data_IF_334961345819
#
_entry.id   IF_334961345819
#
_cell.length_a   1.000
_cell.length_b   1.000
_cell.length_c   1.000
_cell.angle_alpha   90.00
_cell.angle_beta   90.00
_cell.angle_gamma   90.00
#
_symmetry.space_group_name_H-M   'P 1'
#
loop_
_entity.id
_entity.type
_entity.pdbx_description
1 polymer ?
#
# COMPACT_ATOMS: atom_id res chain seq x y z
N UNK A 1 11.19 31.94 -15.08
CA UNK A 1 10.47 31.36 -14.38
C UNK A 1 10.54 29.37 -14.45
N UNK A 2 11.25 29.14 -13.38
CA UNK A 2 11.76 27.82 -13.41
C UNK A 2 10.09 27.21 -12.83
N UNK A 3 9.80 26.15 -13.28
CA UNK A 3 8.86 25.06 -13.07
C UNK A 3 8.83 24.79 -11.48
N UNK A 4 8.10 24.73 -10.28
CA UNK A 4 7.98 23.63 -9.43
C UNK A 4 8.11 21.96 -10.09
N UNK A 5 9.39 21.52 -9.17
CA UNK A 5 9.40 20.30 -9.60
C UNK A 5 8.01 19.87 -8.53
N UNK A 6 6.49 19.42 -8.91
CA UNK A 6 5.62 19.06 -8.25
C UNK A 6 6.36 17.79 -7.12
N UNK A 7 6.33 18.12 -5.71
CA UNK A 7 6.40 17.29 -4.72
C UNK A 7 5.56 16.09 -5.09
N UNK A 8 6.09 14.33 -5.35
CA UNK A 8 4.94 14.03 -5.54
C UNK A 8 4.15 13.80 -4.40
N UNK A 9 3.05 13.34 -4.74
CA UNK A 9 1.65 13.21 -3.72
C UNK A 9 2.51 12.21 -2.87
N UNK A 10 2.25 12.29 -1.44
CA UNK A 10 2.35 11.39 -0.53
C UNK A 10 1.49 10.39 -0.67
N UNK A 11 2.35 9.06 -1.00
CA UNK A 11 1.35 7.80 -0.61
C UNK A 11 0.75 7.25 0.37
N UNK A 12 -0.28 7.97 0.53
CA UNK A 12 -1.34 7.34 1.52
C UNK A 12 -2.07 6.31 1.20
N UNK A 13 -1.88 4.88 1.77
CA UNK A 13 -3.06 4.00 2.18
C UNK A 13 -4.10 4.45 2.60
N UNK A 14 -5.41 4.16 1.84
CA UNK A 14 -6.09 4.42 2.28
C UNK A 14 -7.26 2.77 3.10
N UNK A 15 -7.69 3.18 4.40
CA UNK A 15 -8.22 2.01 5.34
C UNK A 15 -9.74 2.23 5.65
N UNK A 16 -9.98 1.37 6.06
CA UNK A 16 -11.97 1.04 6.49
C UNK A 16 -12.02 0.57 7.67
N UNK A 17 -12.04 1.26 8.98
CA UNK A 17 -12.36 0.62 10.01
C UNK A 17 -14.02 -0.20 10.49
N UNK A 18 -14.05 -1.20 10.65
CA UNK A 18 -15.16 -1.68 10.76
C UNK A 18 -15.34 -1.62 12.55
N UNK A 19 -16.22 -1.46 13.11
CA UNK A 19 -16.19 -1.11 14.66
C UNK A 19 -17.58 -2.20 14.91
N UNK A 20 -17.36 -3.14 16.20
CA UNK A 20 -18.46 -3.66 16.74
C UNK A 20 -18.01 -4.21 18.62
N UNK A 21 -18.77 -3.85 19.50
CA UNK A 21 -18.86 -4.12 20.98
C UNK A 21 -19.45 -5.11 21.45
N UNK A 22 -18.97 -5.67 22.79
CA UNK A 22 -19.49 -6.47 23.30
C UNK A 22 -19.29 -6.47 24.72
N UNK A 23 -20.32 -6.65 25.51
CA UNK A 23 -20.43 -6.34 27.10
C UNK A 23 -20.07 -5.41 27.42
N UNK A 24 -21.10 -4.13 26.35
CA UNK A 24 -21.20 -2.90 27.23
C UNK A 24 -21.57 -2.72 28.30
N UNK A 25 -21.60 -1.43 29.29
CA UNK A 25 -22.25 -1.89 30.42
C UNK A 25 -23.36 -1.26 30.18
N UNK A 26 -24.42 -2.07 31.19
CA UNK A 26 -25.97 -1.49 30.90
C UNK A 26 -26.12 -0.57 31.98
N UNK A 27 -26.56 0.55 31.01
CA UNK A 27 -26.28 2.05 31.94
C UNK A 27 -28.17 2.32 32.28
N UNK A 28 -29.03 1.50 31.56
CA UNK A 28 -30.62 1.92 31.45
C UNK A 28 -31.52 1.44 33.17
N UNK A 29 -31.76 1.67 33.50
CA UNK A 29 -32.90 0.85 34.37
C UNK A 29 -33.97 0.08 33.97
N UNK A 30 -34.52 0.64 32.34
CA UNK A 30 -35.57 -0.14 32.03
C UNK A 30 -35.38 -0.32 30.29
N UNK A 31 -34.39 -0.46 29.84
CA UNK A 31 -33.82 -0.71 28.72
C UNK A 31 -32.67 -1.35 28.42
N UNK A 32 -31.99 -1.30 27.52
CA UNK A 32 -30.63 -1.44 27.14
C UNK A 32 -30.06 -0.38 26.13
N UNK A 33 -28.60 0.25 26.17
CA UNK A 33 -28.22 1.10 25.51
C UNK A 33 -28.24 0.96 23.90
N UNK A 34 -28.50 2.17 23.65
CA UNK A 34 -28.41 2.53 22.59
C UNK A 34 -26.89 3.05 21.97
N UNK A 35 -26.58 2.16 21.65
CA UNK A 35 -24.66 2.64 21.39
C UNK A 35 -24.16 3.40 20.13
N UNK A 36 -23.41 4.38 19.95
CA UNK A 36 -22.82 4.80 19.32
C UNK A 36 -21.18 5.02 19.38
N UNK A 37 -20.15 4.75 18.12
CA UNK A 37 -18.56 4.58 18.54
C UNK A 37 -18.34 6.16 17.90
N UNK A 38 -17.78 6.78 18.50
CA UNK A 38 -16.78 8.41 17.92
C UNK A 38 -15.99 7.92 17.47
N UNK A 39 -14.83 8.28 16.60
CA UNK A 39 -13.55 7.97 16.42
C UNK A 39 -12.57 9.34 16.66
N UNK A 40 -11.70 9.62 17.14
CA UNK A 40 -11.10 10.94 17.10
C UNK A 40 -9.67 10.37 16.46
N UNK A 41 -9.23 11.47 15.83
CA UNK A 41 -7.21 11.43 15.29
C UNK A 41 -6.74 12.50 16.42
N UNK A 42 -5.38 12.13 16.92
CA UNK A 42 -4.53 13.51 17.80
C UNK A 42 -4.66 14.13 16.59
N UNK A 43 -3.85 15.68 17.13
CA UNK A 43 -3.75 16.49 16.13
C UNK A 43 -2.12 16.89 16.73
N UNK A 44 -1.17 17.50 15.85
CA UNK A 44 0.16 17.83 16.42
C UNK A 44 0.16 18.51 17.75
N UNK A 45 -1.42 19.94 17.79
CA UNK A 45 -1.29 20.42 19.06
C UNK A 45 -1.71 19.57 20.07
N UNK A 46 -1.82 18.55 20.11
CA UNK A 46 -1.92 17.32 21.04
C UNK A 46 -3.56 17.27 21.36
N UNK A 47 -4.38 18.15 20.51
CA UNK A 47 -6.14 17.76 20.87
C UNK A 47 -6.84 16.97 19.60
N UNK A 48 -7.89 16.52 20.58
CA UNK A 48 -8.60 15.43 19.33
C UNK A 48 -9.20 16.11 18.92
N UNK A 49 -9.24 15.49 17.11
CA UNK A 49 -10.59 16.02 16.27
C UNK A 49 -11.70 14.95 16.24
N UNK A 50 -12.79 15.13 15.90
CA UNK A 50 -13.58 13.67 15.38
C UNK A 50 -13.39 13.82 13.80
N UNK A 51 -12.61 12.19 13.55
CA UNK A 51 -12.62 11.58 12.05
C UNK A 51 -14.23 11.25 11.60
N UNK A 52 -14.71 10.65 12.69
CA UNK A 52 -16.11 10.52 12.44
C UNK A 52 -17.01 9.79 13.09
N UNK A 53 -18.18 9.02 13.55
CA UNK A 53 -19.10 7.91 13.98
C UNK A 53 -19.82 7.29 13.14
N UNK A 54 -19.78 6.02 13.95
CA UNK A 54 -21.23 5.44 13.15
C UNK A 54 -22.46 5.30 13.41
N UNK A 55 -23.55 4.55 13.12
CA UNK A 55 -24.79 4.76 13.13
C UNK A 55 -25.21 4.46 14.58
N UNK A 56 -26.12 4.85 15.19
CA UNK A 56 -26.63 4.54 16.53
C UNK A 56 -27.56 2.85 16.61
N UNK A 57 -27.02 1.98 17.23
CA UNK A 57 -27.64 0.44 17.27
C UNK A 57 -28.19 0.78 18.70
N UNK A 58 -29.69 0.54 18.23
CA UNK A 58 -30.94 0.53 19.31
C UNK A 58 -30.85 -0.96 20.14
N UNK A 59 -31.05 -0.57 21.55
CA UNK A 59 -31.00 -1.94 22.56
C UNK A 59 -30.30 -2.74 22.91
N UNK A 60 -28.59 -2.47 22.60
CA UNK A 60 -27.59 -3.59 22.42
C UNK A 60 -26.52 -3.24 23.30
N UNK A 61 -25.98 -4.34 24.24
CA UNK A 61 -24.64 -4.36 24.68
C UNK A 61 -23.70 -4.91 23.61
N UNK A 62 -24.21 -5.60 22.69
CA UNK A 62 -23.64 -6.02 21.42
C UNK A 62 -23.44 -5.34 20.06
N UNK A 63 -23.35 -3.89 20.01
CA UNK A 63 -23.20 -3.56 18.88
C UNK A 63 -22.24 -4.20 17.62
N UNK A 64 -23.14 -4.40 16.45
CA UNK A 64 -22.19 -4.57 15.65
C UNK A 64 -22.40 -3.22 14.49
N UNK A 65 -21.82 -2.10 13.73
CA UNK A 65 -21.43 -1.01 13.48
C UNK A 65 -21.62 -1.55 11.45
N UNK A 66 -22.60 -1.21 10.72
CA UNK A 66 -22.54 -1.42 9.61
C UNK A 66 -21.53 -0.24 8.66
N UNK A 67 -21.83 1.39 9.35
CA UNK A 67 -20.86 2.25 8.90
C UNK A 67 -19.46 2.00 9.40
N UNK A 68 -19.03 1.97 7.93
CA UNK A 68 -17.14 2.22 8.36
C UNK A 68 -16.33 3.48 8.16
N UNK A 69 -15.41 3.40 9.22
CA UNK A 69 -14.81 4.81 9.46
C UNK A 69 -13.14 5.21 8.38
N UNK A 70 -13.31 5.44 6.85
CA UNK A 70 -12.29 5.26 6.46
C UNK A 70 -11.04 6.69 6.71
N UNK A 71 -10.02 6.18 7.27
CA UNK A 71 -8.32 7.52 7.13
C UNK A 71 -7.57 6.77 6.44
N UNK A 72 -7.11 7.99 6.25
CA UNK A 72 -5.62 7.61 4.94
C UNK A 72 -4.58 7.41 6.37
N UNK A 73 -4.09 5.83 5.84
CA UNK A 73 -3.10 5.66 6.63
C UNK A 73 -1.58 6.08 6.10
N UNK A 74 -0.49 6.53 6.66
CA UNK A 74 0.81 7.00 6.51
C UNK A 74 1.52 6.38 7.82
N UNK A 75 2.43 5.47 7.52
CA UNK A 75 3.38 4.78 7.44
C UNK A 75 4.53 5.59 8.72
N UNK A 76 4.86 6.63 7.70
CA UNK A 76 5.31 7.30 8.12
C UNK A 76 5.15 8.59 9.56
N UNK A 77 4.11 8.08 9.76
CA UNK A 77 3.50 9.01 11.01
C UNK A 77 2.60 8.19 12.04
N UNK A 78 3.03 8.86 13.68
CA UNK A 78 2.53 8.28 14.90
C UNK A 78 0.99 8.88 14.65
N UNK A 79 -0.02 8.13 14.13
CA UNK A 79 -1.44 8.38 13.94
C UNK A 79 -2.41 8.13 15.17
N UNK A 80 -2.24 8.76 16.39
CA UNK A 80 -2.92 8.71 17.33
C UNK A 80 -4.84 8.64 17.33
N UNK A 81 -4.99 7.92 17.89
CA UNK A 81 -6.60 7.50 17.64
C UNK A 81 -7.26 7.48 18.90
N UNK A 82 -8.65 7.80 18.94
CA UNK A 82 -9.04 7.46 20.18
C UNK A 82 -10.91 7.29 19.46
N UNK A 83 -11.05 6.11 20.36
CA UNK A 83 -12.35 5.08 20.13
C UNK A 83 -13.34 5.66 21.49
N UNK A 84 -14.47 6.47 21.14
CA UNK A 84 -15.40 6.93 22.46
C UNK A 84 -17.04 6.34 22.23
N UNK A 85 -17.30 5.20 22.99
CA UNK A 85 -18.87 4.60 23.05
C UNK A 85 -19.84 5.53 23.96
N UNK A 86 -20.49 5.90 23.37
CA UNK A 86 -21.69 7.17 23.59
C UNK A 86 -23.11 5.91 24.15
N UNK A 87 -23.51 6.15 25.16
CA UNK A 87 -25.58 5.94 24.93
C UNK A 87 -26.14 6.74 24.62
N UNK A 88 -26.71 6.95 23.46
CA UNK A 88 -27.73 7.45 22.97
C UNK A 88 -29.22 8.01 23.26
N UNK A 89 -29.16 8.56 24.13
CA UNK A 89 -30.66 9.41 24.44
C UNK A 89 -31.32 10.20 23.90
N UNK A 90 -31.11 10.95 22.98
CA UNK A 90 -31.89 11.72 22.52
C UNK A 90 -30.98 11.92 20.70
N UNK A 91 -31.95 12.83 20.08
CA UNK A 91 -31.34 12.45 18.49
C UNK A 91 -30.78 13.62 18.02
N UNK A 92 -30.06 14.27 19.10
CA UNK A 92 -29.00 15.91 18.84
C UNK A 92 -27.82 14.92 18.42
N UNK A 93 -27.43 16.48 17.51
CA UNK A 93 -25.96 15.90 16.86
C UNK A 93 -24.75 16.05 18.02
N UNK A 94 -24.93 16.77 18.90
CA UNK A 94 -23.75 16.75 20.28
C UNK A 94 -23.55 15.76 20.81
N UNK A 95 -22.33 15.00 21.02
CA UNK A 95 -22.08 14.21 22.00
C UNK A 95 -22.13 14.14 23.60
N UNK A 96 -21.99 15.89 23.86
CA UNK A 96 -21.84 16.13 25.37
C UNK A 96 -22.79 16.16 26.15
N UNK A 97 -24.05 15.77 25.96
CA UNK A 97 -25.06 15.47 26.85
C UNK A 97 -25.28 13.95 26.82
N UNK A 98 -24.78 13.15 26.04
CA UNK A 98 -24.77 11.73 26.01
C UNK A 98 -23.83 10.96 26.92
N UNK A 99 -24.41 9.68 27.55
CA UNK A 99 -23.80 8.66 29.03
C UNK A 99 -22.29 7.92 28.11
N UNK A 100 -21.33 8.37 28.46
CA UNK A 100 -20.18 8.28 28.58
C UNK A 100 -19.93 6.18 28.72
N UNK A 101 -20.12 5.27 27.82
CA UNK A 101 -20.14 3.90 28.04
C UNK A 101 -18.42 3.18 28.18
N UNK A 102 -17.65 4.00 27.25
CA UNK A 102 -16.27 3.98 27.54
C UNK A 102 -15.17 4.17 26.42
N UNK A 103 -14.35 4.36 26.40
CA UNK A 103 -13.06 5.00 25.31
C UNK A 103 -12.31 3.98 25.38
N UNK A 104 -10.89 3.40 24.39
CA UNK A 104 -9.80 3.46 24.00
C UNK A 104 -8.81 4.50 23.90
N UNK A 105 -7.83 4.39 24.16
CA UNK A 105 -6.35 5.31 22.47
C UNK A 105 -5.71 4.36 22.35
N UNK A 106 -5.30 4.21 21.25
CA UNK A 106 -4.14 3.08 21.01
C UNK A 106 -3.81 4.38 19.27
N UNK A 107 -2.87 3.97 18.99
CA UNK A 107 -2.31 4.38 17.20
C UNK A 107 -3.00 3.40 16.48
N UNK A 108 -2.92 4.24 15.07
CA UNK A 108 -3.24 3.49 13.71
C UNK A 108 -2.58 2.18 13.41
N UNK A 109 -1.48 2.32 13.78
CA UNK A 109 -0.35 1.25 13.21
C UNK A 109 -0.51 0.42 14.10
N UNK A 110 -1.25 0.31 15.37
CA UNK A 110 -1.52 -1.04 16.14
C UNK A 110 -2.63 -1.75 15.11
N UNK A 111 -3.86 -0.54 15.22
CA UNK A 111 -4.84 -1.74 14.75
C UNK A 111 -4.43 -2.48 13.68
N UNK A 112 -3.68 -1.47 12.69
CA UNK A 112 -3.21 -1.99 11.15
C UNK A 112 -2.22 -3.12 11.32
N UNK A 113 -1.06 -2.91 12.25
CA UNK A 113 -0.23 -4.31 12.35
C UNK A 113 -1.31 -5.62 13.01
N UNK A 114 -2.76 -6.08 13.86
CA UNK A 114 -3.20 -6.63 14.23
C UNK A 114 -3.90 -7.17 13.35
N UNK A 115 -4.43 -6.58 12.20
CA UNK A 115 -5.45 -6.59 11.38
C UNK A 115 -7.25 -6.37 12.15
N UNK A 116 -7.45 -7.38 13.20
CA UNK A 116 -8.69 -7.30 14.26
C UNK A 116 -8.06 -6.85 15.87
N UNK A 117 -8.09 -5.77 15.91
CA UNK A 117 -7.46 -4.96 17.04
C UNK A 117 -8.81 -5.05 18.27
N UNK A 118 -8.80 -6.03 19.49
CA UNK A 118 -9.77 -5.80 20.35
C UNK A 118 -9.35 -5.79 21.56
N UNK A 119 -9.79 -4.47 22.19
CA UNK A 119 -9.34 -4.25 23.79
C UNK A 119 -10.32 -3.58 24.59
N UNK A 120 -10.32 -3.55 25.86
CA UNK A 120 -10.71 -4.23 26.64
C UNK A 120 -11.52 -2.00 26.57
N UNK A 121 -13.26 -1.75 26.53
CA UNK A 121 -13.28 -0.50 26.89
C UNK A 121 -12.92 -0.05 28.53
N UNK A 122 -12.57 1.04 28.49
CA UNK A 122 -12.31 1.77 30.22
C UNK A 122 -13.47 3.32 30.12
N UNK A 123 -14.22 2.95 31.11
CA UNK A 123 -14.76 4.36 31.90
C UNK A 123 -14.39 4.38 33.70
N UNK A 124 -13.89 5.52 33.87
CA UNK A 124 -13.29 5.89 35.12
C UNK A 124 -12.49 5.13 35.68
N UNK A 125 -11.56 4.61 34.64
CA UNK A 125 -10.27 3.63 34.95
C UNK A 125 -11.10 2.06 35.20
N UNK A 126 -12.57 2.06 34.81
CA UNK A 126 -12.83 0.44 34.75
C UNK A 126 -13.30 0.16 33.28
N UNK A 127 -13.26 -1.30 33.39
CA UNK A 127 -13.58 -1.94 32.50
C UNK A 127 -15.46 -1.79 31.96
N UNK A 128 -15.75 -1.36 31.01
CA UNK A 128 -17.49 -1.07 30.86
C UNK A 128 -18.02 -1.96 29.87
N UNK A 129 -16.39 -2.81 28.66
CA UNK A 129 -17.24 -3.48 27.74
C UNK A 129 -15.73 -3.98 26.87
N UNK A 130 -15.96 -3.85 25.87
CA UNK A 130 -15.13 -4.53 24.68
C UNK A 130 -15.28 -3.91 23.32
N UNK A 131 -14.15 -3.54 22.94
CA UNK A 131 -14.35 -3.15 21.59
C UNK A 131 -13.64 -3.65 20.53
N UNK A 132 -14.01 -4.07 19.61
CA UNK A 132 -13.37 -5.06 18.17
C UNK A 132 -13.32 -4.28 16.98
N UNK A 133 -11.74 -3.85 16.42
CA UNK A 133 -12.12 -3.08 15.28
C UNK A 133 -11.11 -3.92 14.39
N UNK A 134 -11.78 -4.07 13.25
CA UNK A 134 -11.36 -5.10 12.12
C UNK A 134 -11.16 -3.96 11.00
N UNK A 135 -9.73 -3.85 10.55
CA UNK A 135 -9.40 -3.42 9.59
C UNK A 135 -9.64 -3.93 7.69
N UNK A 136 -9.63 -3.37 7.12
CA UNK A 136 -9.32 -3.31 5.81
C UNK A 136 -8.73 -2.52 4.86
N UNK A 137 -7.78 -2.48 4.14
CA UNK A 137 -7.29 -1.63 3.16
C UNK A 137 -8.36 -1.14 1.90
N UNK A 138 -8.78 -0.03 1.58
CA UNK A 138 -9.37 0.33 0.68
C UNK A 138 -8.25 0.05 -0.55
N UNK A 139 -9.05 -0.86 -1.37
CA UNK A 139 -8.01 -1.24 -2.18
C UNK A 139 -7.34 -0.68 -3.47
N UNK A 140 -5.71 -0.36 -2.98
CA UNK A 140 -5.32 -0.18 -4.42
C UNK A 140 -4.29 -1.24 -5.03
N UNK A 141 -5.32 -2.44 -4.53
CA UNK A 141 -4.33 -4.05 -5.57
C UNK A 141 -4.22 -3.88 -7.07
N UNK A 142 -3.23 -4.66 -7.26
CA UNK A 142 -3.32 -4.27 -8.62
C UNK A 142 -2.27 -5.81 -9.00
N UNK A 143 -2.34 -6.72 -10.59
CA UNK A 143 -1.11 -7.76 -10.73
C UNK A 143 -0.14 -6.90 -12.07
N UNK A 144 0.98 -7.12 -12.01
CA UNK A 144 1.91 -7.04 -12.94
C UNK A 144 1.30 -8.02 -14.06
N UNK A 145 0.91 -7.84 -15.39
CA UNK A 145 0.76 -7.96 -16.37
C UNK A 145 1.95 -8.48 -17.61
N UNK A 146 2.14 -9.73 -17.21
CA UNK A 146 3.58 -10.13 -18.43
C UNK A 146 2.72 -10.46 -19.85
N UNK A 147 2.66 -9.81 -20.75
CA UNK A 147 2.46 -10.51 -21.77
C UNK A 147 3.00 -10.66 -23.24
N UNK A 148 3.23 -11.77 -24.19
CA UNK A 148 4.08 -12.02 -25.03
C UNK A 148 3.14 -12.23 -26.37
N UNK A 149 3.07 -11.36 -27.51
CA UNK A 149 2.01 -11.58 -29.02
C UNK A 149 3.12 -11.70 -30.03
N UNK A 150 2.16 -12.64 -30.78
CA UNK A 150 3.27 -12.53 -32.51
C UNK A 150 2.17 -11.82 -33.21
N UNK A 151 2.62 -11.86 -34.39
CA UNK A 151 1.59 -11.45 -35.60
C UNK A 151 2.29 -12.51 -36.61
N UNK A 152 1.23 -12.91 -37.41
CA UNK A 152 1.08 -13.91 -38.83
C UNK A 152 0.70 -13.39 -39.95
N UNK A 153 0.89 -13.84 -40.84
CA UNK A 153 0.84 -13.13 -42.12
C UNK A 153 0.16 -11.73 -42.49
N UNK A 154 0.89 -10.98 -41.64
CA UNK A 154 0.54 -9.28 -41.63
C UNK A 154 0.18 -8.65 -43.21
N UNK A 155 -0.45 -7.87 -43.27
CA UNK A 155 -0.36 -7.19 -44.91
C UNK A 155 0.82 -6.43 -44.75
N UNK A 156 1.30 -6.62 -46.25
CA UNK A 156 2.61 -5.80 -46.85
C UNK A 156 1.76 -4.45 -46.80
N UNK A 157 2.48 -3.52 -45.99
CA UNK A 157 2.05 -1.67 -46.47
C UNK A 157 3.14 -1.00 -47.29
N UNK A 158 4.74 -1.45 -47.00
CA UNK A 158 5.70 -0.87 -47.43
C UNK A 158 5.93 -1.46 -49.53
N UNK A 159 6.23 -0.57 -50.52
CA UNK A 159 5.89 -0.79 -51.92
C UNK A 159 7.48 -1.81 -51.62
N UNK A 160 8.94 -1.18 -51.57
CA UNK A 160 10.30 -2.02 -51.08
C UNK A 160 10.64 -2.59 -50.08
N UNK A 161 9.57 -3.30 -49.57
CA UNK A 161 10.16 -4.54 -48.15
C UNK A 161 8.92 -5.56 -48.11
N UNK A 162 8.91 -5.55 -46.93
CA UNK A 162 7.35 -5.80 -46.00
C UNK A 162 7.34 -4.62 -44.62
N UNK A 163 6.04 -5.18 -43.95
CA UNK A 163 6.14 -3.97 -43.23
C UNK A 163 7.03 -4.21 -41.93
N UNK A 164 7.50 -2.79 -41.31
CA UNK A 164 7.50 -2.75 -40.10
C UNK A 164 6.87 -2.49 -39.16
N UNK A 165 6.16 -4.06 -38.37
CA UNK A 165 5.34 -3.74 -37.68
C UNK A 165 5.57 -3.22 -36.40
N UNK A 166 4.56 -2.88 -35.40
CA UNK A 166 4.53 -2.09 -34.16
C UNK A 166 3.22 -2.76 -33.30
N UNK A 167 2.96 -2.75 -32.04
CA UNK A 167 1.66 -2.74 -31.57
C UNK A 167 1.20 -1.44 -30.49
N UNK A 168 -0.08 -1.51 -30.39
CA UNK A 168 -0.66 -0.44 -29.79
C UNK A 168 -1.49 -0.64 -28.79
N UNK A 169 -1.45 -0.48 -27.48
CA UNK A 169 -2.52 -1.20 -26.48
C UNK A 169 -2.85 -0.23 -25.81
N UNK A 170 -4.47 0.05 -26.11
CA UNK A 170 -5.45 1.56 -25.60
C UNK A 170 -6.56 0.80 -24.43
N UNK A 171 -6.75 1.41 -23.75
CA UNK A 171 -7.58 1.00 -22.48
C UNK A 171 -8.53 1.92 -23.04
N UNK A 172 -10.32 1.20 -22.50
CA UNK A 172 -11.57 2.06 -22.64
C UNK A 172 -11.40 2.86 -21.15
N UNK A 173 -11.84 4.00 -21.41
CA UNK A 173 -12.16 5.30 -20.31
C UNK A 173 -14.10 5.16 -20.71
N UNK A 174 -14.06 5.92 -19.43
CA UNK A 174 -15.49 5.96 -18.91
C UNK A 174 -16.58 6.63 -19.80
N UNK A 175 -15.90 7.38 -20.52
CA UNK A 175 -16.90 8.00 -21.50
C UNK A 175 -16.49 6.96 -23.16
N UNK A 176 -16.25 5.90 -23.17
CA UNK A 176 -15.95 5.24 -24.41
C UNK A 176 -14.44 5.40 -24.91
N UNK A 177 -14.12 6.58 -24.88
CA UNK A 177 -12.66 7.03 -25.90
C UNK A 177 -11.35 6.15 -25.25
N UNK A 178 -10.50 6.02 -25.85
CA UNK A 178 -9.03 5.51 -25.73
C UNK A 178 -8.01 6.03 -25.49
N UNK A 179 -7.24 5.81 -24.31
CA UNK A 179 -6.09 6.01 -23.80
C UNK A 179 -5.21 5.32 -24.21
N UNK A 180 -3.69 5.44 -25.01
CA UNK A 180 -2.90 4.39 -25.24
C UNK A 180 -2.25 4.42 -23.99
N UNK A 181 -1.95 2.91 -23.37
CA UNK A 181 -1.21 2.43 -22.01
C UNK A 181 0.77 1.90 -22.31
N UNK A 182 0.28 1.45 -23.59
CA UNK A 182 1.92 0.79 -24.61
C UNK A 182 1.63 0.86 -25.60
N UNK A 183 3.30 1.20 -25.99
CA UNK A 183 3.30 0.74 -27.54
C UNK A 183 4.41 0.12 -27.54
N UNK A 184 5.17 -1.09 -28.32
CA UNK A 184 6.39 -1.16 -28.21
C UNK A 184 7.07 -1.11 -29.58
N UNK A 185 8.51 -0.90 -29.69
CA UNK A 185 9.40 -0.96 -31.04
C UNK A 185 8.69 -1.68 -31.89
N UNK A 186 9.31 -1.07 -33.43
CA UNK A 186 8.60 -1.69 -34.61
C UNK A 186 9.63 -3.18 -34.60
N UNK A 187 9.55 -4.32 -35.44
CA UNK A 187 9.91 -5.11 -35.61
C UNK A 187 10.38 -4.63 -37.56
N UNK A 188 11.42 -4.86 -37.52
CA UNK A 188 11.61 -4.37 -39.60
C UNK A 188 11.60 -5.59 -39.82
N UNK A 189 10.73 -4.77 -41.39
CA UNK A 189 10.58 -6.35 -42.52
C UNK A 189 10.35 -7.06 -42.49
N UNK A 190 9.00 -7.76 -41.64
CA UNK A 190 8.48 -8.87 -41.11
C UNK A 190 7.07 -8.91 -41.43
N UNK A 191 6.66 -9.84 -41.59
CA UNK A 191 4.63 -10.48 -41.54
C UNK A 191 4.38 -11.35 -40.84
N UNK A 192 5.79 -11.82 -39.89
CA UNK A 192 5.23 -12.41 -39.38
C UNK A 192 6.14 -12.00 -37.71
N UNK A 193 6.20 -10.95 -36.86
CA UNK A 193 6.58 -10.15 -35.98
C UNK A 193 6.52 -11.28 -34.59
N UNK A 194 7.90 -11.36 -33.61
CA UNK A 194 7.09 -11.63 -32.73
C UNK A 194 8.34 -10.47 -31.90
N UNK A 195 7.18 -10.00 -31.04
CA UNK A 195 7.14 -8.70 -30.30
C UNK A 195 7.99 -9.00 -28.60
N UNK A 196 8.62 -8.15 -27.92
CA UNK A 196 9.56 -7.97 -26.88
C UNK A 196 8.49 -8.33 -25.79
N UNK A 197 8.71 -9.35 -24.48
CA UNK A 197 7.49 -9.12 -23.56
C UNK A 197 6.77 -7.47 -23.04
N UNK A 198 5.83 -7.37 -22.80
CA UNK A 198 5.11 -6.22 -22.22
C UNK A 198 4.71 -6.56 -20.68
N UNK A 199 5.22 -5.41 -19.89
CA UNK A 199 5.23 -5.29 -18.28
C UNK A 199 4.25 -4.44 -18.06
N UNK A 200 2.89 -4.84 -17.77
CA UNK A 200 1.70 -3.74 -17.04
C UNK A 200 1.24 -3.73 -15.84
N UNK A 201 0.69 -2.43 -15.57
CA UNK A 201 -0.11 -3.04 -14.08
C UNK A 201 -1.58 -3.14 -14.81
N UNK A 202 -2.80 -4.32 -13.84
CA UNK A 202 -3.84 -4.39 -14.60
C UNK A 202 -4.86 -2.89 -14.08
N UNK A 203 -3.93 -1.85 -13.19
CA UNK A 203 -4.64 -0.36 -13.14
C UNK A 203 -4.38 0.35 -14.33
N UNK A 204 -3.29 0.16 -15.10
CA UNK A 204 -2.61 0.85 -15.99
C UNK A 204 -3.85 0.41 -17.24
N UNK A 205 -3.57 -1.39 -17.40
CA UNK A 205 -4.37 -2.06 -18.62
C UNK A 205 -5.92 -1.70 -18.91
N UNK A 206 -6.61 -1.83 -17.77
CA UNK A 206 -7.67 -1.99 -16.88
C UNK A 206 -8.27 -1.34 -16.24
N UNK A 207 -7.78 -0.52 -15.82
CA UNK A 207 -8.37 -0.42 -14.18
C UNK A 207 -8.70 -0.69 -13.40
N UNK A 208 -7.74 -2.15 -13.09
CA UNK A 208 -8.41 -3.18 -12.11
C UNK A 208 -9.61 -3.80 -12.80
N UNK A 209 -10.27 -3.42 -13.51
CA UNK A 209 -12.07 -3.97 -14.12
C UNK A 209 -11.56 -5.26 -15.00
N UNK A 210 -11.13 -6.72 -15.17
CA UNK A 210 -10.89 -7.36 -16.19
C UNK A 210 -11.74 -7.50 -17.15
N UNK A 211 -12.84 -7.15 -16.93
CA UNK A 211 -13.97 -6.77 -18.52
C UNK A 211 -13.87 -6.07 -19.28
N UNK A 212 -12.94 -4.81 -19.23
CA UNK A 212 -12.63 -3.66 -19.69
C UNK A 212 -12.54 -3.81 -20.92
N UNK A 213 -13.05 -3.35 -22.01
CA UNK A 213 -12.26 -3.34 -23.13
C UNK A 213 -11.14 -3.12 -23.56
N UNK A 214 -9.79 -3.70 -24.02
CA UNK A 214 -8.32 -3.47 -24.21
C UNK A 214 -8.53 -3.58 -25.90
N UNK A 215 -8.21 -2.35 -26.26
CA UNK A 215 -8.40 -1.80 -27.75
C UNK A 215 -6.26 -2.22 -28.72
N UNK A 216 -6.55 -3.13 -29.41
CA UNK A 216 -5.08 -3.68 -29.32
C UNK A 216 -4.93 -3.09 -31.52
N UNK A 217 -4.13 -1.93 -31.62
CA UNK A 217 -3.65 -1.76 -32.88
C UNK A 217 -2.37 -2.08 -33.93
N UNK A 218 -2.46 -2.95 -34.78
CA UNK A 218 -0.88 -2.95 -35.13
C UNK A 218 -0.74 -1.91 -36.39
N UNK A 219 0.28 -1.25 -36.64
CA UNK A 219 0.71 -0.44 -37.34
C UNK A 219 1.87 -0.90 -38.24
N UNK A 220 2.09 -0.29 -39.60
CA UNK A 220 3.59 -0.10 -39.78
C UNK A 220 4.27 1.49 -39.79
N UNK A 221 5.58 0.85 -39.19
CA UNK A 221 6.33 2.03 -38.93
C UNK A 221 6.92 2.58 -40.19
N UNK A 222 6.56 4.01 -40.92
CA UNK A 222 6.98 4.77 -41.90
C UNK A 222 7.66 5.95 -41.34
N UNK A 223 8.93 6.10 -41.61
CA UNK A 223 10.35 7.08 -41.45
C UNK A 223 9.26 8.71 -41.51
N UNK A 224 8.21 8.71 -42.05
CA UNK A 224 8.29 10.49 -42.24
C UNK A 224 6.46 10.43 -41.47
N UNK A 225 6.92 9.49 -40.44
CA UNK A 225 6.12 9.46 -39.01
C UNK A 225 4.03 9.43 -39.56
N UNK A 226 3.75 8.88 -40.97
CA UNK A 226 2.58 8.36 -41.65
C UNK A 226 2.16 7.05 -41.32
N UNK A 227 2.87 6.64 -40.06
CA UNK A 227 2.18 4.86 -40.00
C UNK A 227 1.06 4.13 -40.45
N UNK A 228 1.42 3.29 -40.50
CA UNK A 228 0.47 2.84 -41.45
C UNK A 228 -0.77 2.05 -40.88
N UNK A 229 -2.00 2.16 -40.76
CA UNK A 229 -2.78 1.33 -39.61
C UNK A 229 -3.01 -0.11 -40.55
N UNK A 230 -2.30 -1.22 -40.14
CA UNK A 230 -1.91 -2.67 -40.41
C UNK A 230 -3.79 -3.20 -40.24
N UNK A 231 -4.31 -3.17 -39.11
CA UNK A 231 -5.23 -3.53 -38.35
C UNK A 231 -5.93 -3.49 -37.23
N UNK A 232 -6.86 -3.98 -36.16
CA UNK A 232 -7.18 -3.71 -35.13
C UNK A 232 -8.29 -4.46 -34.61
N UNK A 233 -8.21 -5.04 -33.31
CA UNK A 233 -9.15 -5.50 -32.15
C UNK A 233 -9.29 -5.89 -31.05
N UNK A 234 -10.51 -5.62 -30.28
CA UNK A 234 -10.73 -5.92 -29.10
C UNK A 234 -10.61 -7.08 -28.20
N UNK A 235 -9.63 -7.20 -27.09
CA UNK A 235 -9.35 -8.31 -26.40
C UNK A 235 -10.03 -7.30 -24.85
N UNK A 236 -9.89 -8.26 -23.64
CA UNK A 236 -9.91 -7.91 -22.04
C UNK A 236 -9.03 -8.80 -21.23
N UNK A 237 -8.54 -8.36 -19.98
CA UNK A 237 -7.60 -8.75 -19.49
C UNK A 237 -8.48 -10.54 -18.78
N UNK A 238 -9.81 -10.89 -18.88
CA UNK A 238 -10.36 -11.63 -18.74
C UNK A 238 -10.66 -12.64 -19.89
N UNK A 239 -10.14 -12.61 -20.88
CA UNK A 239 -10.15 -13.09 -22.55
C UNK A 239 -8.93 -13.38 -22.12
N UNK A 240 -7.74 -12.59 -22.09
CA UNK A 240 -6.59 -13.31 -21.89
C UNK A 240 -6.23 -13.90 -20.97
N UNK A 241 -7.17 -13.97 -20.17
CA UNK A 241 -6.43 -14.91 -18.57
C UNK A 241 -7.50 -16.21 -18.62
N UNK A 242 -8.49 -16.48 -19.27
CA UNK A 242 -9.13 -17.61 -19.48
C UNK A 242 -8.31 -18.02 -20.65
N UNK A 243 -7.64 -17.77 -21.66
CA UNK A 243 -6.47 -18.24 -22.53
C UNK A 243 -5.73 -19.18 -21.76
N UNK A 244 -4.61 -18.86 -20.77
CA UNK A 244 -3.88 -18.71 -20.19
C UNK A 244 -4.49 -20.02 -19.33
N UNK A 245 -5.72 -19.97 -18.31
CA UNK A 245 -6.30 -20.85 -17.18
C UNK A 245 -6.50 -22.76 -18.68
N UNK A 246 -7.13 -22.36 -19.56
CA UNK A 246 -7.21 -23.54 -20.39
C UNK A 246 -6.10 -24.13 -21.37
N UNK A 247 -4.96 -22.96 -21.17
CA UNK A 247 -3.48 -23.57 -21.81
C UNK A 247 -4.17 -23.63 -23.44
N UNK A 248 -5.15 -22.36 -24.15
CA UNK A 248 -5.46 -22.31 -25.26
C UNK A 248 -4.98 -21.05 -26.13
N UNK A 249 -4.44 -21.26 -27.49
CA UNK A 249 -3.92 -20.08 -28.00
C UNK A 249 -5.20 -19.19 -28.66
N UNK A 250 -5.41 -18.27 -28.32
CA UNK A 250 -5.64 -17.37 -29.25
C UNK A 250 -5.40 -16.30 -30.22
N UNK A 251 -6.03 -16.58 -30.92
CA UNK A 251 -5.34 -15.67 -32.86
C UNK A 251 -6.70 -14.41 -32.94
N UNK A 252 -6.21 -13.57 -32.82
CA UNK A 252 -7.08 -12.44 -33.12
C UNK A 252 -7.18 -11.88 -34.80
N UNK A 253 -8.37 -11.90 -35.23
CA UNK A 253 -8.10 -10.99 -37.03
C UNK A 253 -7.71 -9.78 -36.72
N UNK A 254 -6.67 -8.99 -37.42
CA UNK A 254 -6.74 -8.10 -37.85
C UNK A 254 -7.69 -7.25 -38.59
N UNK A 255 -8.69 -6.44 -37.92
CA UNK A 255 -9.86 -5.52 -39.24
C UNK A 255 -9.05 -4.28 -39.51
N UNK A 256 -8.99 -3.90 -40.47
CA UNK A 256 -8.93 -2.88 -41.10
C UNK A 256 -10.59 -2.02 -42.16
N UNK A 257 -10.95 -1.12 -41.06
CA UNK A 257 -12.13 -0.68 -41.39
C UNK A 257 -12.23 0.07 -42.71
N UNK A 258 -10.69 0.39 -43.52
CA UNK A 258 -10.56 0.73 -45.19
C UNK A 258 -10.64 -0.32 -45.79
N UNK A 259 -10.26 -1.67 -45.37
CA UNK A 259 -10.56 -2.48 -46.35
C UNK A 259 -11.31 -3.90 -46.13
N UNK A 260 -12.83 -3.56 -45.43
CA UNK A 260 -14.22 -4.33 -45.02
C UNK A 260 -14.58 -4.07 -46.33
N UNK A 261 -14.89 -3.07 -47.04
CA UNK A 261 -14.99 -2.89 -48.46
C UNK A 261 -15.12 -3.89 -49.74
N UNK A 262 -13.43 -4.53 -49.61
CA UNK A 262 -13.18 -5.03 -51.13
C UNK A 262 -13.65 -6.66 -50.68
N UNK A 263 -14.00 -6.85 -52.36
CA UNK A 263 -14.19 -8.07 -52.60
C UNK A 263 -13.39 -9.25 -51.94
N UNK A 264 -13.70 -10.09 -51.25
CA UNK A 264 -12.88 -11.40 -50.55
C UNK A 264 -11.90 -10.91 -49.47
N UNK A 265 -12.06 -10.01 -49.30
CA UNK A 265 -11.50 -9.45 -47.44
C UNK A 265 -12.15 -10.33 -46.27
N UNK A 266 -10.58 -11.17 -45.59
CA UNK A 266 -11.16 -11.92 -44.34
C UNK A 266 -10.64 -11.04 -43.53
N UNK A 267 -9.20 -10.62 -43.31
CA UNK A 267 -8.30 -10.25 -41.99
C UNK A 267 -7.05 -9.16 -42.82
N UNK A 268 -6.43 -8.54 -42.25
CA UNK A 268 -5.05 -8.10 -42.24
C UNK A 268 -3.98 -8.79 -42.17
N UNK A 269 -3.59 -9.76 -41.46
CA UNK A 269 -3.09 -11.17 -40.90
C UNK A 269 -3.61 -11.11 -39.33
N UNK A 270 -2.92 -12.09 -38.64
CA UNK A 270 -3.50 -12.32 -36.97
C UNK A 270 -2.49 -12.16 -35.69
N UNK A 271 -3.20 -11.70 -35.10
CA UNK A 271 -2.29 -11.43 -33.77
C UNK A 271 -2.66 -12.69 -32.68
N UNK A 272 -1.28 -13.50 -32.29
CA UNK A 272 -1.36 -14.65 -31.56
C UNK A 272 -1.21 -14.49 -30.12
N UNK A 273 -2.11 -14.52 -28.83
CA UNK A 273 -1.30 -14.13 -27.69
C UNK A 273 -0.22 -15.49 -27.23
N UNK A 274 1.08 -15.77 -27.20
CA UNK A 274 1.68 -16.31 -27.01
C UNK A 274 2.16 -16.85 -25.65
N UNK A 275 1.76 -15.69 -24.88
CA UNK A 275 2.12 -16.43 -22.96
C UNK A 275 1.61 -15.02 -22.63
N UNK A 276 0.77 -15.13 -21.09
CA UNK A 276 0.44 -13.80 -20.54
C UNK A 276 0.56 -14.69 -18.97
N UNK A 277 1.55 -13.76 -18.06
CA UNK A 277 1.58 -14.51 -16.71
C UNK A 277 1.29 -12.68 -15.96
N UNK A 278 0.12 -13.63 -14.71
CA UNK A 278 -0.42 -12.36 -14.08
C UNK A 278 -0.01 -12.84 -12.69
N UNK A 279 0.60 -11.69 -12.00
CA UNK A 279 1.88 -11.68 -10.75
C UNK A 279 0.60 -11.17 -10.09
N UNK A 280 -0.15 -11.28 -9.05
CA UNK A 280 -0.57 -10.28 -8.08
C UNK A 280 0.44 -9.64 -7.17
N UNK A 281 0.59 -8.09 -7.22
CA UNK A 281 1.65 -7.38 -6.32
C UNK A 281 0.59 -7.02 -4.72
N UNK A 282 1.03 -7.52 -4.01
CA UNK A 282 0.77 -6.78 -2.64
C UNK A 282 1.18 -5.69 -1.98
N UNK A 283 0.11 -4.87 -1.91
CA UNK A 283 0.36 -3.72 -0.69
C UNK A 283 1.21 -3.73 0.21
N UNK A 284 1.73 -2.78 0.54
CA UNK A 284 2.50 -2.64 2.34
C UNK A 284 1.50 -2.95 3.10
N UNK A 285 0.14 -2.59 3.06
CA UNK A 285 -0.69 -2.93 4.41
C UNK A 285 -1.06 -4.46 4.03
N UNK A 286 -1.41 -5.23 2.84
CA UNK A 286 -1.33 -6.63 2.77
C UNK A 286 0.17 -7.24 3.68
N UNK A 287 0.84 -7.12 3.38
CA UNK A 287 2.14 -7.98 3.96
C UNK A 287 2.17 -7.30 5.64
N UNK A 288 1.85 -6.49 6.30
CA UNK A 288 1.49 -6.05 7.77
C UNK A 288 0.28 -6.81 8.36
N UNK A 289 -0.71 -6.52 7.39
CA UNK A 289 -2.35 -7.10 8.08
C UNK A 289 -2.29 -8.97 7.79
N UNK A 290 -1.25 -9.24 6.70
CA UNK A 290 -1.06 -10.85 6.61
C UNK A 290 0.18 -11.07 7.63
N UNK A 291 0.67 -10.61 8.74
CA UNK A 291 1.65 -10.95 9.38
C UNK A 291 3.03 -10.38 9.34
N UNK A 292 3.27 -9.70 8.66
CA UNK A 292 4.96 -9.66 8.31
C UNK A 292 5.14 -8.38 9.63
N UNK A 293 6.25 -8.52 10.32
CA UNK A 293 6.36 -7.82 11.33
C UNK A 293 7.58 -6.99 10.56
N UNK A 294 8.11 -5.69 11.12
CA UNK A 294 9.03 -4.75 11.03
C UNK A 294 9.90 -4.70 12.21
N UNK A 295 11.02 -4.90 12.04
CA UNK A 295 12.08 -4.99 13.00
C UNK A 295 12.62 -4.17 12.90
N UNK A 296 12.74 -3.23 14.11
CA UNK A 296 13.82 -1.91 14.50
C UNK A 296 15.30 -2.63 14.93
N UNK A 297 16.13 -1.94 13.87
CA UNK A 297 17.73 -2.12 14.30
C UNK A 297 18.15 -0.88 14.24
N UNK A 298 19.04 -0.49 15.42
CA UNK A 298 19.73 0.90 15.30
C UNK A 298 21.43 0.40 15.71
N UNK A 299 22.24 1.40 14.79
CA UNK A 299 23.28 1.31 15.16
C UNK A 299 24.01 2.80 15.72
N UNK A 300 24.47 2.80 17.05
CA UNK A 300 24.80 4.13 17.23
C UNK A 300 26.24 4.03 17.90
N UNK A 301 26.66 4.99 16.84
CA UNK A 301 28.30 5.65 17.10
C UNK A 301 28.99 6.14 18.29
N UNK A 302 29.59 5.35 18.49
CA UNK A 302 30.53 5.87 20.31
C UNK A 302 31.93 6.19 19.51
N UNK A 303 31.90 6.62 18.89
CA UNK A 303 33.70 7.55 18.44
C UNK A 303 34.35 8.73 19.49
N UNK A 304 35.61 8.75 19.79
CA UNK A 304 35.72 9.78 20.40
C UNK A 304 35.25 11.15 20.04
N UNK A 305 35.11 11.39 18.31
CA UNK A 305 34.57 12.86 18.25
C UNK A 305 33.37 13.36 18.81
N UNK A 306 32.51 11.96 19.46
CA UNK A 306 31.41 13.03 19.87
C UNK A 306 31.53 13.60 21.26
N UNK A 307 32.64 13.55 21.72
CA UNK A 307 33.12 13.62 22.94
C UNK A 307 32.81 13.12 24.32
N UNK A 308 33.04 13.63 25.28
CA UNK A 308 33.04 13.31 26.67
C UNK A 308 31.77 13.09 27.78
N UNK A 309 30.88 11.95 27.58
CA UNK A 309 29.50 12.35 27.62
C UNK A 309 28.86 12.86 29.16
N UNK A 310 29.91 13.12 29.98
CA UNK A 310 29.82 13.86 31.13
C UNK A 310 29.68 15.38 30.86
N UNK A 311 30.19 16.05 29.92
CA UNK A 311 29.58 16.98 29.43
C UNK A 311 28.79 18.10 28.22
N UNK A 312 28.59 18.64 29.37
CA UNK A 312 27.45 19.28 28.47
C UNK A 312 27.48 19.75 26.34
N UNK A 313 28.76 19.40 26.44
CA UNK A 313 29.04 20.26 24.91
C UNK A 313 29.08 18.36 24.06
N UNK A 314 29.01 17.52 24.66
CA UNK A 314 29.07 15.65 24.02
C UNK A 314 27.50 15.66 23.49
N UNK A 315 27.67 14.99 22.10
CA UNK A 315 26.65 14.66 21.37
C UNK A 315 25.75 13.13 22.51
N UNK A 316 26.50 12.60 22.94
CA UNK A 316 26.01 11.62 23.74
C UNK A 316 25.64 12.64 25.40
N UNK A 317 25.78 13.46 25.54
CA UNK A 317 25.30 14.31 26.83
C UNK A 317 23.52 13.66 27.35
N UNK A 318 23.96 13.27 28.32
CA UNK A 318 22.40 12.90 29.12
C UNK A 318 21.81 13.89 29.86
N UNK A 319 20.86 14.44 29.51
CA UNK A 319 19.94 15.34 30.12
C UNK A 319 18.36 14.64 30.59
N UNK A 320 18.29 15.28 31.90
CA UNK A 320 17.04 15.03 32.30
C UNK A 320 15.63 15.58 31.35
N UNK A 321 15.79 17.14 31.07
CA UNK A 321 15.56 18.05 30.93
C UNK A 321 14.96 17.60 29.16
N UNK A 322 16.54 17.62 28.27
CA UNK A 322 16.48 17.41 27.05
C UNK A 322 16.86 16.14 26.20
N UNK A 323 16.08 15.43 25.56
CA UNK A 323 16.90 14.74 24.96
C UNK A 323 18.08 15.41 23.55
N UNK A 324 19.01 14.18 23.99
CA UNK A 324 20.26 14.72 23.11
C UNK A 324 19.78 14.20 21.48
N UNK A 325 20.53 14.50 20.33
CA UNK A 325 20.43 14.51 19.26
C UNK A 325 20.18 12.53 18.38
N UNK A 326 20.96 11.59 19.30
CA UNK A 326 20.62 10.28 19.40
C UNK A 326 19.64 10.12 19.88
N UNK A 327 18.98 10.78 21.32
CA UNK A 327 17.72 10.16 21.91
C UNK A 327 16.79 10.64 21.12
N UNK A 328 16.54 11.74 20.20
CA UNK A 328 15.46 12.13 19.42
C UNK A 328 15.71 11.35 18.18
N UNK A 329 16.50 11.08 17.41
CA UNK A 329 16.38 10.07 16.35
C UNK A 329 15.86 8.71 16.92
N UNK A 330 16.08 8.39 17.74
CA UNK A 330 15.70 6.67 18.60
C UNK A 330 13.97 7.34 18.56
N UNK A 331 13.69 8.03 19.33
CA UNK A 331 12.43 8.21 19.73
C UNK A 331 11.66 8.40 18.59
N UNK A 332 12.18 9.29 17.34
CA UNK A 332 11.43 9.88 16.21
C UNK A 332 10.72 8.66 15.00
N UNK A 333 11.81 6.99 15.54
CA UNK A 333 11.75 6.21 14.44
C UNK A 333 11.44 5.18 15.59
N UNK A 334 11.74 4.57 16.49
CA UNK A 334 11.05 3.92 17.01
C UNK A 334 9.96 3.54 17.31
N UNK A 335 9.46 4.90 17.82
CA UNK A 335 7.98 5.27 18.05
C UNK A 335 7.07 4.83 17.02
N UNK A 336 7.43 5.27 15.88
CA UNK A 336 6.72 4.43 14.78
C UNK A 336 6.97 3.25 14.20
N UNK A 337 7.72 2.32 14.57
CA UNK A 337 8.30 1.04 14.06
C UNK A 337 7.81 -0.12 15.04
N UNK A 338 7.79 0.67 16.49
CA UNK A 338 6.83 -0.49 17.86
C UNK A 338 5.51 -1.09 17.10
N UNK A 339 5.18 -0.61 16.95
CA UNK A 339 3.75 -0.72 16.46
C UNK A 339 3.13 -1.77 15.26
N UNK A 340 4.91 -2.30 14.87
CA UNK A 340 4.78 -3.61 13.69
C UNK A 340 6.15 -3.86 14.00
N UNK A 341 6.07 -4.25 15.57
CA UNK A 341 7.24 -4.91 16.33
C UNK A 341 6.39 -6.00 16.48
N UNK A 342 6.18 -7.24 16.64
CA UNK A 342 4.79 -8.30 16.97
C UNK A 342 5.31 -9.20 18.59
N UNK A 343 7.25 -8.74 18.08
CA UNK A 343 8.17 -9.57 19.48
C UNK A 343 8.60 -8.60 20.55
N UNK A 344 8.40 -7.25 20.07
CA UNK A 344 9.02 -6.30 21.08
C UNK A 344 10.25 -6.45 21.41
N UNK A 345 11.19 -6.65 20.54
CA UNK A 345 12.77 -6.79 20.06
C UNK A 345 13.10 -5.39 19.49
N UNK A 346 13.73 -5.04 20.36
CA UNK A 346 14.98 -3.78 19.11
C UNK A 346 16.37 -4.25 19.41
N UNK A 347 16.78 -4.55 18.22
CA UNK A 347 18.37 -5.02 18.33
C UNK A 347 19.10 -3.60 18.36
N UNK A 348 19.68 -3.39 19.55
CA UNK A 348 20.70 -2.28 19.25
C UNK A 348 22.32 -2.82 19.63
N UNK A 349 22.63 -2.02 18.22
CA UNK A 349 24.39 -2.20 17.80
C UNK A 349 25.43 -0.81 18.13
N UNK A 350 26.08 -1.26 19.15
CA UNK A 350 26.95 -0.28 19.74
C UNK A 350 28.33 -0.49 19.01
N UNK A 351 28.67 0.37 18.11
CA UNK A 351 29.70 0.38 17.17
C UNK A 351 31.06 1.28 17.77
N UNK A 352 32.23 0.71 17.68
CA UNK A 352 33.70 1.38 17.80
C UNK A 352 34.07 1.80 19.54
N UNK A 353 32.58 0.64 20.70
CA UNK A 353 33.03 1.04 21.77
C UNK A 353 34.08 -0.19 22.33
N UNK A 354 35.00 0.12 23.19
CA UNK A 354 35.96 -1.09 23.90
C UNK A 354 35.43 -1.32 25.04
N UNK A 355 34.64 -0.90 26.12
CA UNK A 355 33.94 -1.18 27.22
C UNK A 355 32.64 -0.41 27.55
N UNK A 356 31.59 -0.92 27.91
CA UNK A 356 30.56 -0.59 29.30
C UNK A 356 29.30 -1.10 28.88
N UNK A 357 28.80 -1.57 29.86
CA UNK A 357 27.20 -1.72 30.12
C UNK A 357 26.34 -0.67 29.19
N UNK A 358 25.65 -0.85 28.51
CA UNK A 358 24.58 0.37 27.79
C UNK A 358 22.94 0.36 28.13
N UNK A 359 22.69 0.92 29.07
CA UNK A 359 21.07 0.93 29.46
C UNK A 359 20.28 1.98 28.73
N UNK A 360 19.81 1.52 27.69
CA UNK A 360 18.88 2.43 27.09
C UNK A 360 17.33 2.24 27.53
N UNK A 361 16.72 3.16 27.97
CA UNK A 361 15.34 3.26 27.56
C UNK A 361 14.78 3.22 26.13
N UNK A 362 14.88 1.79 25.48
CA UNK A 362 14.04 1.94 24.17
C UNK A 362 12.60 1.26 24.59
N UNK A 363 11.45 1.64 23.90
CA UNK A 363 10.48 0.78 23.89
C UNK A 363 10.37 -0.97 23.88
N UNK A 364 10.45 -1.52 24.94
CA UNK A 364 10.37 -3.28 24.76
C UNK A 364 11.87 -3.69 25.11
N UNK A 365 11.86 -5.13 24.95
CA UNK A 365 13.04 -5.27 25.57
C UNK A 365 14.32 -5.11 24.32
N UNK A 366 15.13 -4.40 24.88
CA UNK A 366 16.49 -4.21 24.00
C UNK A 366 17.58 -5.15 24.21
N UNK A 367 18.32 -5.60 22.78
CA UNK A 367 19.39 -6.72 23.06
C UNK A 367 19.85 -6.04 22.45
N UNK A 368 21.24 -5.72 23.56
CA UNK A 368 22.35 -5.09 22.66
C UNK A 368 22.98 -6.07 22.22
N UNK A 369 23.94 -5.69 21.28
CA UNK A 369 25.30 -6.85 20.52
C UNK A 369 26.48 -5.74 20.86
N UNK A 370 27.29 -6.05 20.36
CA UNK A 370 28.81 -5.82 20.36
C UNK A 370 28.93 -5.69 18.73
N UNK A 371 29.13 -4.76 18.21
CA UNK A 371 29.99 -4.99 16.59
C UNK A 371 31.52 -4.74 17.47
N UNK A 372 32.53 -5.92 17.00
CA UNK A 372 34.25 -5.74 16.53
C UNK A 372 33.93 -5.36 15.44
N UNK A 373 35.15 -4.83 14.98
CA UNK A 373 35.21 -4.14 13.74
C UNK A 373 35.09 -5.40 12.60
N UNK A 374 35.25 -6.36 12.91
CA UNK A 374 35.14 -7.31 11.95
C UNK A 374 33.98 -8.72 12.13
N UNK A 375 33.01 -8.16 13.08
CA UNK A 375 31.44 -9.07 13.26
C UNK A 375 30.34 -8.52 12.51
N UNK A 376 29.94 -8.58 11.81
CA UNK A 376 28.29 -8.49 11.24
C UNK A 376 27.91 -9.76 11.13
N UNK A 377 27.60 -10.70 12.19
CA UNK A 377 27.05 -12.21 11.81
C UNK A 377 25.90 -12.43 10.74
N UNK A 378 26.18 -13.00 9.28
CA UNK A 378 25.14 -13.19 8.43
C UNK A 378 24.37 -14.05 9.05
N UNK A 379 22.89 -13.45 10.12
CA UNK A 379 22.50 -14.54 10.32
C UNK A 379 21.20 -14.43 9.29
N UNK A 380 21.32 -15.80 8.58
CA UNK A 380 20.16 -16.43 7.63
C UNK A 380 19.01 -17.05 8.38
N UNK A 381 17.84 -15.92 8.84
CA UNK A 381 16.62 -16.28 9.13
C UNK A 381 15.74 -16.81 7.50
N UNK A 382 15.59 -18.10 7.64
CA UNK A 382 14.84 -18.79 6.70
C UNK A 382 12.84 -18.17 6.51
N UNK A 383 12.95 -17.19 7.01
CA UNK A 383 11.51 -16.37 6.68
C UNK A 383 11.91 -14.96 5.87
N UNK A 384 10.72 -14.78 5.07
CA UNK A 384 10.73 -13.43 4.13
C UNK A 384 10.96 -12.14 5.54
N UNK A 385 12.46 -11.78 5.66
CA UNK A 385 12.26 -10.78 6.86
C UNK A 385 12.44 -9.32 6.10
N UNK A 386 11.59 -8.79 6.14
CA UNK A 386 12.11 -7.04 5.65
C UNK A 386 12.47 -6.64 6.38
N UNK A 387 13.82 -6.63 6.97
CA UNK A 387 14.63 -5.65 7.50
C UNK A 387 14.78 -4.09 7.39
N UNK A 388 14.78 -3.06 7.70
CA UNK A 388 15.20 -1.93 7.50
C UNK A 388 16.09 -1.59 8.20
N UNK A 389 17.41 -1.73 7.45
CA UNK A 389 18.63 -1.49 8.09
C UNK A 389 18.84 -0.16 8.22
N UNK A 390 18.72 0.93 8.87
CA UNK A 390 18.90 2.35 8.76
C UNK A 390 20.17 2.29 9.27
N UNK A 391 21.18 3.02 8.42
CA UNK A 391 22.54 3.38 8.75
C UNK A 391 22.57 4.89 8.61
N UNK A 392 22.55 5.25 10.47
CA UNK A 392 22.57 6.33 10.70
C UNK A 392 24.08 6.61 10.92
N UNK A 393 24.38 7.17 8.95
CA UNK A 393 25.72 7.98 9.55
C UNK A 393 25.37 9.28 8.77
N UNK A 394 26.04 10.05 9.74
CA UNK A 394 26.06 11.83 9.96
C UNK A 394 27.50 11.74 9.21
N UNK A 395 27.10 12.39 7.86
CA UNK A 395 28.47 12.75 7.41
C UNK A 395 27.87 14.52 7.69
N UNK A 396 29.17 14.56 8.69
CA UNK A 396 29.33 15.86 9.22
C UNK A 396 29.49 17.23 8.31
#
# INVERSE_FOLDING_TARGET
>A
MAASVGVPPKLGYFVELHLSCQNLKDTDVLSKSDPLVAVYSKTQSGSWTELGRTECVKNSLNPSFTKSIEICYRFEEKQDLKFTVYDIDNPTESLSDDELLGSIECSLGEVVSERVYTRPLLSKGKKSGTIKIQVEEVSQGGSSIELNFSGHGLDKKDLFGKSDPYLELSRMNEDGSYTVVHRNDYIKNTLNPVWPTMTLSSNLLCNNNPDRPIMVKCFDWDADGGHDLIGEFKTSLKELQAASDKKEKIDWKLINAKKTKKKNYDNSGTIRLDSIKITRIYSFLEYIMGGTTINFTVGIDFTASNGDPDKPSSLHYYSTEYPNEYMNALRAVGYICQDYDRYGMTIVYAMHLHVLNISMQLPGNAIVMRAGVDAIPSFHFNYIVASMIMHVFYVA
#
